data_IF_758086897062
#
_entry.id   IF_758086897062
#
_cell.length_a   1.000
_cell.length_b   1.000
_cell.length_c   1.000
_cell.angle_alpha   90.00
_cell.angle_beta   90.00
_cell.angle_gamma   90.00
#
_symmetry.space_group_name_H-M   'P 1'
#
loop_
_entity.id
_entity.type
_entity.pdbx_description
1 polymer ?
#
# COMPACT_ATOMS: atom_id res chain seq x y z
N UNK A 1 0.83 -6.78 -4.50
CA UNK A 1 2.04 -7.78 -4.11
C UNK A 1 1.68 -8.97 -2.68
N UNK A 2 1.70 -9.99 -3.21
CA UNK A 2 1.79 -11.29 -2.49
C UNK A 2 2.77 -11.26 -1.18
N UNK A 3 2.40 -11.26 -0.23
CA UNK A 3 3.77 -11.50 0.86
C UNK A 3 3.31 -11.90 1.95
N UNK A 4 4.24 -12.48 3.01
CA UNK A 4 3.89 -13.39 3.98
C UNK A 4 3.05 -12.40 5.06
N UNK A 5 3.14 -11.16 4.76
CA UNK A 5 2.38 -10.21 5.90
C UNK A 5 1.08 -10.64 5.97
N UNK A 6 0.47 -11.09 5.10
CA UNK A 6 -0.74 -11.44 5.58
C UNK A 6 -1.23 -12.91 6.44
N UNK A 7 0.20 -13.26 6.93
CA UNK A 7 0.23 -14.08 8.33
C UNK A 7 0.34 -13.79 9.74
N UNK A 8 1.18 -12.44 9.47
CA UNK A 8 1.98 -11.58 10.61
C UNK A 8 0.43 -10.62 10.85
N UNK A 9 0.09 -9.75 9.95
CA UNK A 9 -1.01 -8.65 10.18
C UNK A 9 -2.00 -9.00 10.80
N UNK A 10 -2.44 -10.32 10.41
CA UNK A 10 -3.68 -10.73 10.34
C UNK A 10 -3.96 -11.31 11.94
N UNK A 11 -2.69 -11.75 12.34
CA UNK A 11 -2.30 -12.22 13.61
C UNK A 11 -2.52 -11.20 15.08
N UNK A 12 -1.77 -10.35 14.30
CA UNK A 12 -2.18 -8.64 15.25
C UNK A 12 -3.58 -7.97 15.31
N UNK A 13 -4.17 -8.31 14.06
CA UNK A 13 -5.39 -7.59 14.10
C UNK A 13 -6.49 -8.60 14.73
N UNK A 14 -6.73 -9.69 14.66
CA UNK A 14 -7.58 -10.29 15.42
C UNK A 14 -7.59 -9.68 17.26
N UNK A 15 -6.33 -9.82 17.14
CA UNK A 15 -6.50 -10.04 19.11
C UNK A 15 -7.53 -8.23 19.33
N UNK A 16 -7.44 -7.12 18.49
CA UNK A 16 -7.92 -5.75 18.78
C UNK A 16 -9.13 -5.65 18.55
N UNK A 17 -9.43 -6.63 16.96
CA UNK A 17 -10.83 -6.87 16.03
C UNK A 17 -11.33 -7.64 16.32
N UNK A 18 -12.73 -8.02 17.03
CA UNK A 18 -13.36 -9.61 17.26
C UNK A 18 -14.49 -9.42 16.15
N UNK A 19 -14.69 -8.11 15.75
CA UNK A 19 -16.05 -8.18 14.24
C UNK A 19 -15.31 -8.78 13.09
N UNK A 20 -15.79 -9.64 12.56
CA UNK A 20 -14.75 -10.68 11.36
C UNK A 20 -15.48 -9.34 9.76
N UNK A 21 -16.71 -9.07 9.90
CA UNK A 21 -17.09 -8.06 9.11
C UNK A 21 -16.11 -6.63 8.78
N UNK A 22 -15.83 -6.53 10.24
CA UNK A 22 -14.89 -4.98 10.62
C UNK A 22 -13.43 -5.43 9.83
N UNK A 23 -12.82 -6.37 9.93
CA UNK A 23 -12.00 -6.91 9.85
C UNK A 23 -11.70 -7.15 8.10
N UNK A 24 -12.57 -7.69 7.43
CA UNK A 24 -12.97 -7.72 6.01
C UNK A 24 -13.22 -6.12 5.72
N UNK A 25 -13.62 -5.54 6.11
CA UNK A 25 -13.81 -3.94 5.07
C UNK A 25 -13.09 -3.22 5.45
N UNK A 26 -11.90 -3.29 6.58
CA UNK A 26 -10.03 -3.01 7.08
C UNK A 26 -9.42 -3.64 5.73
N UNK A 27 -9.15 -4.62 5.18
CA UNK A 27 -8.84 -5.50 3.95
C UNK A 27 -8.90 -4.24 2.89
N UNK A 28 -10.68 -4.77 2.60
CA UNK A 28 -11.21 -4.11 1.46
C UNK A 28 -10.79 -2.30 1.19
N UNK A 29 -10.76 -1.44 2.44
CA UNK A 29 -10.41 -0.10 2.65
C UNK A 29 -8.76 0.08 2.05
N UNK A 30 -8.09 -0.81 2.81
CA UNK A 30 -6.76 -0.68 2.87
C UNK A 30 -6.09 -0.95 1.12
N UNK A 31 -6.58 -2.69 0.66
CA UNK A 31 -6.41 -2.29 -1.05
C UNK A 31 -6.60 -1.43 -2.13
N UNK A 32 -8.01 -0.75 -1.47
CA UNK A 32 -8.41 0.62 -2.22
C UNK A 32 -7.32 1.87 -2.14
N UNK A 33 -6.69 2.02 -1.30
CA UNK A 33 -5.88 2.92 -1.17
C UNK A 33 -4.23 2.62 -1.68
N UNK A 34 -4.29 1.50 -1.22
CA UNK A 34 -3.02 0.82 -1.66
C UNK A 34 -3.32 0.99 -3.66
N UNK A 35 -4.31 0.75 -3.82
CA UNK A 35 -4.57 1.01 -5.67
C UNK A 35 -4.08 2.71 -6.15
N UNK A 36 -5.10 3.02 -5.06
CA UNK A 36 -4.64 4.86 -5.48
C UNK A 36 -3.01 5.02 -5.31
N UNK A 37 -2.34 4.50 -4.20
CA UNK A 37 -1.38 4.89 -4.92
C UNK A 37 -0.54 4.68 -5.34
N UNK A 38 -0.60 3.37 -5.79
CA UNK A 38 -0.01 2.49 -7.17
C UNK A 38 -0.45 3.43 -8.38
N UNK A 39 -1.65 3.75 -8.47
CA UNK A 39 -2.03 4.94 -9.74
C UNK A 39 -0.75 6.38 -9.79
N UNK A 40 -0.73 6.84 -8.57
CA UNK A 40 -0.36 7.84 -8.07
C UNK A 40 1.37 7.99 -8.54
N UNK A 41 1.81 6.45 -8.05
CA UNK A 41 2.98 6.42 -8.24
C UNK A 41 3.64 6.18 -9.56
N UNK A 42 2.28 5.66 -10.75
CA UNK A 42 2.47 5.23 -11.81
C UNK A 42 2.49 6.29 -12.88
N UNK A 43 1.87 7.58 -12.58
CA UNK A 43 1.64 8.64 -12.63
C UNK A 43 3.19 9.37 -12.92
N UNK A 44 4.00 9.56 -11.61
CA UNK A 44 5.00 9.95 -11.35
C UNK A 44 6.33 8.82 -12.14
N UNK A 45 6.31 7.78 -12.08
CA UNK A 45 7.44 6.89 -12.84
C UNK A 45 6.82 7.13 -14.20
N UNK A 46 5.94 7.70 -14.83
CA UNK A 46 5.51 7.67 -16.09
C UNK A 46 6.00 9.35 -16.88
N UNK A 47 5.82 10.39 -15.89
CA UNK A 47 6.46 11.70 -15.74
C UNK A 47 8.23 11.86 -15.74
N UNK A 48 8.71 10.59 -15.15
CA UNK A 48 10.26 10.74 -14.43
C UNK A 48 10.68 9.50 -14.97
N UNK A 49 10.69 8.84 -16.02
CA UNK A 49 11.42 8.18 -16.62
C UNK A 49 12.68 7.66 -16.25
N UNK A 50 13.39 7.60 -15.10
CA UNK A 50 15.20 7.36 -14.74
C UNK A 50 15.00 6.27 -13.67
N UNK A 51 16.03 5.54 -13.40
CA UNK A 51 16.03 4.69 -12.50
C UNK A 51 16.31 5.43 -11.33
N UNK A 52 16.39 4.99 -9.93
CA UNK A 52 16.32 5.49 -8.54
C UNK A 52 15.30 5.92 -7.88
N UNK A 53 13.68 5.41 -8.47
CA UNK A 53 12.51 5.33 -7.70
C UNK A 53 12.01 6.48 -7.17
N UNK A 54 11.84 5.91 -5.75
CA UNK A 54 11.46 6.93 -4.37
C UNK A 54 12.44 8.25 -4.17
N UNK A 55 13.65 7.83 -4.36
CA UNK A 55 14.46 9.00 -4.21
C UNK A 55 15.21 9.73 -5.27
N UNK A 56 14.64 8.94 -6.84
CA UNK A 56 14.88 10.07 -7.67
C UNK A 56 13.49 11.00 -7.38
N UNK A 57 12.35 10.24 -7.48
CA UNK A 57 11.57 11.64 -7.23
C UNK A 57 11.78 12.63 -5.99
N UNK A 58 11.91 12.24 -5.29
CA UNK A 58 12.19 13.41 -4.43
C UNK A 58 13.24 14.38 -4.05
N UNK A 59 14.22 13.91 -4.99
CA UNK A 59 15.31 14.52 -5.12
C UNK A 59 15.59 15.31 -6.28
N UNK A 60 14.05 15.08 -7.11
CA UNK A 60 13.69 15.96 -8.37
C UNK A 60 12.71 17.41 -7.73
N UNK A 61 12.11 16.88 -7.10
CA UNK A 61 10.83 17.83 -6.02
C UNK A 61 11.17 18.84 -5.29
N UNK A 62 12.32 18.30 -4.61
CA UNK A 62 12.83 18.88 -2.96
C UNK A 62 14.30 19.28 -3.07
#
# INVERSE_FOLDING_TARGET
MVGTGVFTSLGFQILGIQSGFALLMLWVVGGLISLCGAVSYGELAAAMPRSGGEYHYLSQIY
#
